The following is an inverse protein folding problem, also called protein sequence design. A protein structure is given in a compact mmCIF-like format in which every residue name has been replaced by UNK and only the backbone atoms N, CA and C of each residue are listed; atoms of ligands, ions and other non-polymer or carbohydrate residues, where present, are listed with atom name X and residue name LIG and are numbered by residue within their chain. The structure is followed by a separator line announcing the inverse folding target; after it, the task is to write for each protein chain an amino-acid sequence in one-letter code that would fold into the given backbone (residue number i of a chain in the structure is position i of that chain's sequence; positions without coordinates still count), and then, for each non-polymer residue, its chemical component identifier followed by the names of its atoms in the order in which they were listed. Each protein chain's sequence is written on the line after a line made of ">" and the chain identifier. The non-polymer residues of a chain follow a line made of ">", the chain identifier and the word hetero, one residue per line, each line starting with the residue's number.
data_IF_569319028944
#
_entry.id   IF_569319028944
#
_cell.length_a   1.000
_cell.length_b   1.000
_cell.length_c   1.000
_cell.angle_alpha   90.00
_cell.angle_beta   90.00
_cell.angle_gamma   90.00
#
_symmetry.space_group_name_H-M   'P 1'
#
loop_
_entity.id
_entity.type
_entity.pdbx_description
1 polymer ?
#
# COMPACT_ATOMS: atom_id res chain seq x y z
N UNK A 1 -13.93 -28.65 7.30
CA UNK A 1 -12.99 -27.75 7.59
C UNK A 1 -12.20 -27.69 8.98
N UNK A 2 -11.16 -28.53 9.38
CA UNK A 2 -11.11 -28.59 11.04
C UNK A 2 -10.73 -27.17 11.24
N UNK A 3 -11.06 -25.96 12.03
CA UNK A 3 -10.84 -24.52 12.20
C UNK A 3 -9.57 -24.99 13.45
N UNK A 4 -8.25 -24.85 12.32
CA UNK A 4 -6.89 -24.96 12.86
C UNK A 4 -6.61 -23.70 14.20
N UNK A 5 -7.23 -23.55 15.29
CA UNK A 5 -6.92 -22.51 16.05
C UNK A 5 -5.28 -22.28 16.67
N UNK A 6 -4.70 -21.13 15.98
CA UNK A 6 -3.57 -20.62 16.61
C UNK A 6 -3.70 -20.12 17.95
N UNK A 7 -3.11 -20.85 18.95
CA UNK A 7 -2.97 -20.64 20.42
C UNK A 7 -2.42 -19.21 20.56
N UNK A 8 -3.19 -18.76 20.96
CA UNK A 8 -3.19 -17.26 21.33
C UNK A 8 -2.20 -17.00 22.93
N UNK A 9 -1.32 -15.75 22.68
CA UNK A 9 -0.07 -15.50 23.31
C UNK A 9 -1.24 -14.86 24.39
N UNK A 10 -0.59 -15.30 26.03
CA UNK A 10 -0.92 -14.41 26.67
C UNK A 10 0.12 -13.17 27.22
N UNK A 11 -0.38 -12.02 26.42
CA UNK A 11 0.66 -10.95 26.72
C UNK A 11 0.53 -9.89 28.38
N UNK A 12 -0.42 -10.83 28.78
CA UNK A 12 0.25 -10.38 30.39
C UNK A 12 0.97 -10.92 31.09
N UNK A 13 1.21 -12.45 30.74
CA UNK A 13 2.32 -13.51 31.21
C UNK A 13 3.71 -13.20 30.82
N UNK A 14 3.38 -12.71 29.31
CA UNK A 14 4.61 -12.65 28.90
C UNK A 14 5.61 -10.79 29.21
N UNK A 15 4.44 -10.30 29.21
CA UNK A 15 5.24 -9.16 30.18
C UNK A 15 5.46 -8.99 31.26
N UNK A 16 5.11 -10.03 32.37
CA UNK A 16 5.06 -10.47 33.37
C UNK A 16 7.04 -10.92 33.54
N UNK A 17 6.60 -11.56 33.13
CA UNK A 17 8.30 -12.56 32.60
C UNK A 17 9.27 -11.98 32.00
N UNK A 18 8.84 -10.85 31.30
CA UNK A 18 10.29 -9.97 30.73
C UNK A 18 10.67 -8.91 31.53
N UNK A 19 9.70 -8.51 32.52
CA UNK A 19 9.84 -7.39 33.70
C UNK A 19 10.81 -8.13 35.05
N UNK A 20 10.79 -9.60 35.14
CA UNK A 20 11.61 -10.21 35.96
C UNK A 20 12.87 -10.69 35.56
N UNK A 21 12.91 -10.65 34.13
CA UNK A 21 14.37 -11.05 33.68
C UNK A 21 15.06 -9.53 33.61
N UNK A 22 14.96 -8.66 33.42
CA UNK A 22 15.24 -7.20 33.68
C UNK A 22 15.51 -6.88 34.95
N UNK A 23 14.67 -7.30 35.89
CA UNK A 23 14.55 -6.85 37.27
C UNK A 23 16.01 -7.74 37.67
N UNK A 24 16.43 -9.05 37.53
CA UNK A 24 17.62 -9.91 37.35
C UNK A 24 19.02 -9.55 36.85
N UNK A 25 18.82 -8.80 35.76
CA UNK A 25 19.83 -8.16 34.90
C UNK A 25 19.90 -6.69 36.02
N UNK A 26 19.42 -5.80 36.10
CA UNK A 26 19.55 -4.45 37.01
C UNK A 26 20.24 -5.04 38.47
N UNK A 27 19.98 -5.80 38.37
CA UNK A 27 21.42 -6.56 40.04
C UNK A 27 22.66 -7.08 39.82
N UNK A 28 22.77 -6.73 38.60
CA UNK A 28 24.29 -6.88 37.53
C UNK A 28 25.21 -5.54 38.15
N UNK A 29 24.76 -5.16 38.10
CA UNK A 29 25.20 -3.80 38.83
C UNK A 29 25.24 -3.79 40.34
N UNK A 30 25.67 -4.36 41.31
CA UNK A 30 25.74 -4.42 42.73
C UNK A 30 25.81 -2.90 42.96
N UNK A 31 25.20 -2.28 44.10
CA UNK A 31 25.39 -0.53 43.89
C UNK A 31 26.72 -1.17 45.41
N UNK A 32 27.79 -1.07 45.42
CA UNK A 32 29.21 -1.17 45.95
C UNK A 32 29.41 -0.17 46.36
N UNK A 33 28.77 0.76 46.13
CA UNK A 33 28.58 2.41 46.59
C UNK A 33 29.81 2.93 45.76
N UNK A 34 30.11 2.62 44.40
CA UNK A 34 31.48 3.72 43.52
C UNK A 34 30.98 4.92 43.73
N UNK A 35 31.65 6.12 44.30
CA UNK A 35 31.87 7.24 43.99
C UNK A 35 31.53 7.69 42.83
N UNK A 36 32.42 7.32 41.59
CA UNK A 36 32.57 7.40 39.91
C UNK A 36 31.06 6.98 39.23
N UNK A 37 30.43 6.35 40.07
CA UNK A 37 28.65 5.84 39.04
C UNK A 37 27.96 6.76 39.72
N UNK A 38 26.87 7.68 38.74
CA UNK A 38 25.43 7.50 38.96
C UNK A 38 24.66 7.04 39.20
N UNK A 39 24.27 5.96 40.32
CA UNK A 39 23.66 4.89 39.92
C UNK A 39 22.00 5.36 40.31
N UNK A 40 21.56 6.82 40.56
CA UNK A 40 20.40 7.45 40.19
C UNK A 40 20.35 7.47 38.62
N UNK A 41 21.54 7.84 38.02
CA UNK A 41 20.93 7.94 36.23
C UNK A 41 20.93 6.34 35.72
N UNK A 42 21.49 5.34 36.38
CA UNK A 42 21.44 4.24 35.50
C UNK A 42 20.07 3.39 35.60
N UNK A 43 19.68 3.68 37.26
CA UNK A 43 18.12 3.61 37.56
C UNK A 43 17.38 3.91 36.25
N UNK A 44 17.45 5.30 36.21
CA UNK A 44 16.40 6.15 34.89
C UNK A 44 16.87 5.42 34.03
N UNK A 45 17.97 5.63 33.51
CA UNK A 45 18.31 4.46 32.24
C UNK A 45 17.29 3.22 32.21
N UNK A 46 17.68 2.65 32.66
CA UNK A 46 16.71 1.36 32.98
C UNK A 46 15.29 1.35 33.21
N UNK A 47 14.69 1.77 34.41
CA UNK A 47 13.68 2.29 34.12
C UNK A 47 12.47 2.65 32.55
N UNK A 48 13.51 3.55 31.77
CA UNK A 48 13.10 3.99 30.30
C UNK A 48 13.09 3.08 29.58
N UNK A 49 14.13 1.76 29.57
CA UNK A 49 13.80 0.81 28.87
C UNK A 49 12.99 -0.08 29.18
N UNK A 50 12.40 0.10 30.68
CA UNK A 50 10.90 -1.05 30.74
C UNK A 50 9.87 -0.07 30.25
N UNK A 51 9.94 0.91 30.36
CA UNK A 51 8.53 1.77 29.84
C UNK A 51 8.59 1.07 28.48
N UNK A 52 9.37 1.42 27.23
CA UNK A 52 9.26 1.30 26.28
C UNK A 52 9.31 -0.61 26.23
N UNK A 53 8.99 -1.30 26.77
CA UNK A 53 8.64 -2.56 26.37
C UNK A 53 7.19 -2.78 26.96
N UNK A 54 6.94 -2.34 28.48
CA UNK A 54 5.30 -2.39 28.93
C UNK A 54 4.56 -1.34 27.31
N UNK A 55 5.14 -0.40 26.67
CA UNK A 55 4.50 0.43 26.19
C UNK A 55 4.14 -0.79 24.76
N UNK A 56 5.48 -1.14 24.10
CA UNK A 56 5.52 -2.13 22.86
C UNK A 56 4.48 -3.41 23.41
N UNK A 57 4.09 -4.25 24.83
CA UNK A 57 3.63 -5.05 25.04
C UNK A 57 2.06 -4.74 25.26
N UNK A 58 1.81 -3.48 25.68
CA UNK A 58 0.41 -2.65 25.54
C UNK A 58 -0.30 -2.88 24.31
N UNK A 59 0.59 -2.32 23.08
CA UNK A 59 0.31 -2.64 21.57
C UNK A 59 -0.03 -3.68 21.05
N UNK A 60 0.70 -5.04 21.66
CA UNK A 60 0.45 -6.53 21.32
C UNK A 60 -0.56 -6.98 22.05
N UNK A 61 -0.88 -6.25 23.03
CA UNK A 61 -2.18 -7.10 24.13
C UNK A 61 -3.27 -6.82 23.25
N UNK A 62 -4.34 -7.84 22.48
CA UNK A 62 -5.47 -8.30 22.21
C UNK A 62 -6.72 -7.37 22.80
N UNK A 63 -6.53 -7.57 23.98
CA UNK A 63 -7.38 -7.94 25.11
C UNK A 63 -7.59 -6.48 25.80
N UNK A 64 -6.17 -5.82 25.74
CA UNK A 64 -6.13 -4.57 26.39
C UNK A 64 -6.04 -4.60 27.85
N UNK A 65 -5.75 -5.53 28.21
CA UNK A 65 -5.25 -5.91 29.52
C UNK A 65 -4.22 -5.15 30.07
N UNK A 66 -2.88 -5.25 29.66
CA UNK A 66 -1.93 -4.10 29.70
C UNK A 66 -2.27 -2.46 29.95
N UNK A 67 -1.59 -1.98 30.85
CA UNK A 67 -1.79 -0.23 30.68
C UNK A 67 -0.43 0.40 30.22
N UNK A 68 -1.31 1.34 29.82
CA UNK A 68 0.04 2.32 28.94
C UNK A 68 1.33 2.88 30.03
N UNK A 69 2.12 3.07 29.71
CA UNK A 69 3.28 3.49 30.88
C UNK A 69 2.75 5.13 30.55
N UNK A 70 2.67 5.76 31.84
CA UNK A 70 2.99 7.22 31.58
C UNK A 70 3.39 8.37 30.58
N UNK A 71 5.02 7.86 30.75
CA UNK A 71 6.24 8.52 29.77
C UNK A 71 5.53 8.46 28.57
N UNK A 72 4.64 7.44 27.82
CA UNK A 72 4.44 7.53 26.52
C UNK A 72 3.08 7.96 26.27
N UNK A 73 2.35 8.33 27.44
CA UNK A 73 0.55 8.91 27.20
C UNK A 73 0.21 10.25 26.51
N UNK A 74 0.93 11.15 26.37
CA UNK A 74 1.06 12.11 25.79
C UNK A 74 1.90 12.07 24.10
N UNK A 75 2.39 10.86 23.41
CA UNK A 75 3.03 10.43 22.32
C UNK A 75 1.91 9.63 21.90
N UNK A 76 0.38 9.64 21.76
CA UNK A 76 -0.05 8.70 21.33
C UNK A 76 0.34 9.31 19.82
N UNK A 77 0.88 8.61 19.09
CA UNK A 77 1.34 8.74 17.34
C UNK A 77 0.59 7.86 17.12
N UNK A 78 -0.19 7.79 16.21
CA UNK A 78 -0.88 7.17 15.75
C UNK A 78 -0.49 6.08 14.95
N UNK A 79 0.18 4.87 15.98
CA UNK A 79 0.13 3.91 15.48
C UNK A 79 -0.73 2.74 15.56
N UNK A 80 -2.24 3.21 14.76
CA UNK A 80 -2.77 1.94 14.17
C UNK A 80 -2.30 2.11 12.95
N UNK A 81 -1.74 0.10 12.70
CA UNK A 81 -1.70 -0.04 11.94
C UNK A 81 -1.47 0.92 10.31
N UNK A 82 -1.19 1.65 9.73
CA UNK A 82 -0.52 1.95 8.81
C UNK A 82 -0.70 0.71 7.72
N UNK A 83 -2.00 0.10 7.46
CA UNK A 83 -1.99 -0.72 6.44
C UNK A 83 -0.62 0.58 5.10
N UNK A 84 0.41 -0.32 4.72
CA UNK A 84 1.11 0.00 3.81
C UNK A 84 0.09 0.13 2.77
N UNK A 85 -0.40 1.38 2.11
CA UNK A 85 -0.49 1.52 0.53
C UNK A 85 0.11 0.36 -0.43
N UNK A 86 1.65 -0.17 -0.47
CA UNK A 86 1.37 -0.92 -1.34
C UNK A 86 1.04 -2.38 -0.78
N UNK A 87 0.55 -2.65 0.68
CA UNK A 87 0.25 -4.18 0.97
C UNK A 87 -1.04 -4.40 0.18
N UNK A 88 -2.14 -3.27 0.15
CA UNK A 88 -3.24 -3.34 -0.39
C UNK A 88 -2.97 -3.40 -1.69
N UNK A 89 -2.39 -2.48 -2.85
CA UNK A 89 -1.73 -3.43 -3.77
C UNK A 89 -1.41 -4.49 -4.68
N UNK A 90 -0.51 -4.83 -3.16
CA UNK A 90 -0.31 -6.64 -3.21
C UNK A 90 -1.50 -7.21 -3.50
N UNK A 91 -2.01 -6.94 -2.45
CA UNK A 91 -3.39 -7.79 -2.45
C UNK A 91 -4.39 -7.88 -3.54
N UNK A 92 -4.04 -6.96 -4.04
CA UNK A 92 -5.27 -6.56 -5.46
C UNK A 92 -4.82 -8.06 -6.23
N UNK A 93 -5.71 -8.56 -6.91
CA UNK A 93 -5.46 -9.68 -8.23
C UNK A 93 -4.97 -8.97 -9.27
N UNK A 94 -3.82 -9.32 -9.50
CA UNK A 94 -2.94 -9.19 -10.85
C UNK A 94 -4.31 -8.60 -12.01
N UNK A 95 -4.55 -7.43 -13.09
CA UNK A 95 -5.46 -7.13 -13.56
C UNK A 95 -5.53 -7.96 -14.50
N UNK A 96 -6.10 -9.49 -15.19
CA UNK A 96 -6.12 -10.30 -16.55
C UNK A 96 -5.41 -8.69 -17.76
N UNK A 97 -4.42 -9.43 -18.17
CA UNK A 97 -3.95 -8.06 -19.41
C UNK A 97 -4.90 -9.11 -20.59
N UNK A 98 -6.31 -7.87 -20.65
CA UNK A 98 -6.99 -7.83 -21.94
C UNK A 98 -6.14 -7.67 -23.21
N UNK A 99 -5.58 -8.62 -23.99
CA UNK A 99 -5.12 -8.28 -25.35
C UNK A 99 -6.00 -7.28 -26.08
N UNK A 100 -5.28 -6.20 -26.53
CA UNK A 100 -6.12 -5.09 -27.40
C UNK A 100 -7.22 -6.13 -29.15
N UNK A 101 -8.03 -5.50 -28.90
CA UNK A 101 -8.78 -6.57 -29.97
C UNK A 101 -8.51 -5.38 -31.35
N UNK A 102 -7.83 -6.74 -32.85
CA UNK A 102 -7.18 -6.16 -33.50
C UNK A 102 -7.84 -5.18 -34.27
N UNK A 103 -7.79 -4.09 -35.06
CA UNK A 103 -8.38 -2.95 -35.35
C UNK A 103 -9.27 -3.58 -37.02
N UNK A 104 -10.44 -4.23 -36.99
CA UNK A 104 -10.50 -5.00 -37.62
C UNK A 104 -11.46 -3.38 -39.03
N UNK A 105 -10.79 -3.11 -40.08
CA UNK A 105 -11.31 -2.63 -41.24
C UNK A 105 -12.30 -3.18 -42.13
N UNK A 106 -13.70 -2.29 -41.90
CA UNK A 106 -14.76 -2.81 -43.19
C UNK A 106 -14.40 -2.55 -44.44
N UNK A 107 -14.10 -4.09 -45.25
CA UNK A 107 -13.72 -3.86 -46.42
C UNK A 107 -14.93 -4.01 -47.40
N UNK A 108 -15.44 -2.84 -48.13
CA UNK A 108 -16.48 -3.08 -48.86
C UNK A 108 -16.13 -4.03 -50.04
N UNK A 109 -16.32 -4.79 -50.24
CA UNK A 109 -16.49 -5.57 -51.39
C UNK A 109 -17.52 -5.19 -52.47
N UNK A 110 -16.67 -3.90 -53.55
CA UNK A 110 -17.78 -3.78 -54.56
C UNK A 110 -18.18 -5.23 -55.24
N UNK A 111 -19.26 -4.95 -56.06
CA UNK A 111 -20.11 -5.76 -56.36
C UNK A 111 -19.14 -6.34 -58.45
N UNK A 112 -18.21 -5.67 -58.78
CA UNK A 112 -17.45 -5.64 -60.13
C UNK A 112 -16.19 -6.29 -59.45
N UNK A 113 -16.04 -7.72 -60.23
CA UNK A 113 -15.00 -8.22 -60.12
C UNK A 113 -14.10 -8.71 -61.05
N UNK A 114 -13.46 -7.28 -61.38
CA UNK A 114 -12.65 -6.93 -62.54
C UNK A 114 -10.99 -7.50 -61.92
N UNK A 115 -11.31 -9.00 -62.60
CA UNK A 115 -9.70 -9.45 -61.83
C UNK A 115 -8.07 -9.02 -62.21
N UNK A 116 -8.33 -8.04 -63.50
CA UNK A 116 -6.67 -7.61 -64.03
C UNK A 116 -6.77 -6.30 -63.50
N UNK A 117 -7.70 -5.62 -62.59
CA UNK A 117 -7.12 -4.28 -61.81
C UNK A 117 -6.90 -5.15 -60.38
N UNK A 118 -5.69 -5.01 -60.22
CA UNK A 118 -5.25 -4.96 -58.94
C UNK A 118 -5.61 -4.29 -57.32
N UNK A 119 -6.12 -4.56 -56.27
CA UNK A 119 -6.25 -4.44 -55.48
C UNK A 119 -5.79 -2.53 -55.21
N UNK A 120 -7.31 -1.68 -55.03
CA UNK A 120 -6.96 -0.35 -55.25
C UNK A 120 -7.71 -0.10 -53.61
N UNK A 121 -6.35 -0.24 -53.09
CA UNK A 121 -6.82 0.63 -51.68
C UNK A 121 -6.75 1.70 -51.32
N UNK A 122 -8.30 2.43 -51.01
CA UNK A 122 -8.48 4.09 -51.56
C UNK A 122 -9.01 4.55 -49.97
N UNK A 123 -8.18 4.93 -49.38
CA UNK A 123 -8.82 5.87 -48.15
C UNK A 123 -9.85 6.52 -48.09
N UNK A 124 -10.81 6.44 -47.42
CA UNK A 124 -12.24 7.44 -47.25
C UNK A 124 -11.59 8.97 -46.87
N UNK A 125 -10.62 9.61 -47.01
CA UNK A 125 -10.09 10.87 -46.42
C UNK A 125 -8.68 10.94 -47.15
N UNK A 126 -7.91 10.29 -48.72
CA UNK A 126 -7.38 10.26 -49.25
C UNK A 126 -7.55 11.39 -50.43
N UNK A 127 -5.96 12.15 -49.58
CA UNK A 127 -5.45 13.59 -50.42
C UNK A 127 -6.14 13.83 -51.79
N UNK A 128 -6.34 12.49 -52.56
CA UNK A 128 -7.13 12.84 -53.84
C UNK A 128 -8.69 12.92 -53.88
N UNK A 129 -9.32 12.63 -52.80
CA UNK A 129 -10.86 13.07 -52.62
C UNK A 129 -11.39 14.34 -52.56
N UNK A 130 -10.31 15.39 -52.41
CA UNK A 130 -10.89 16.69 -52.04
C UNK A 130 -10.54 17.74 -53.56
N UNK A 131 -10.57 17.47 -54.72
CA UNK A 131 -10.78 18.03 -56.05
C UNK A 131 -11.94 17.24 -56.63
N UNK A 132 -13.05 17.31 -56.70
CA UNK A 132 -14.13 17.12 -57.82
C UNK A 132 -15.41 16.92 -56.41
N UNK A 133 -15.71 18.42 -57.04
CA UNK A 133 -17.03 19.04 -57.37
C UNK A 133 -17.11 20.32 -57.50
N UNK A 134 -16.78 20.92 -58.39
CA UNK A 134 -17.48 22.49 -57.76
C UNK A 134 -19.05 22.55 -57.63
N UNK A 135 -18.98 23.67 -56.21
CA UNK A 135 -20.35 24.12 -55.27
C UNK A 135 -21.31 24.78 -56.34
N UNK A 136 -22.38 24.67 -56.30
CA UNK A 136 -23.58 25.14 -56.81
C UNK A 136 -22.89 26.97 -56.19
N UNK A 137 -22.83 27.86 -57.14
CA UNK A 137 -23.06 29.51 -56.84
C UNK A 137 -24.65 29.86 -56.16
N UNK A 138 -24.73 29.90 -54.79
CA UNK A 138 -25.79 30.94 -54.41
C UNK A 138 -25.64 32.24 -54.12
N UNK A 139 -26.16 33.09 -54.70
CA UNK A 139 -26.05 33.92 -55.11
C UNK A 139 -26.72 34.96 -53.17
N UNK A 140 -26.09 35.43 -52.31
CA UNK A 140 -27.11 36.00 -51.68
C UNK A 140 -27.46 37.28 -52.44
N UNK A 141 -29.07 37.97 -52.68
CA UNK A 141 -29.18 39.24 -52.55
C UNK A 141 -29.54 39.48 -51.66
N UNK A 142 -28.88 40.69 -51.37
CA UNK A 142 -29.46 41.74 -50.48
C UNK A 142 -29.35 43.15 -50.75
N UNK A 143 -30.39 43.43 -50.90
CA UNK A 143 -31.05 44.62 -50.00
C UNK A 143 -32.53 45.18 -50.68
#
# INVERSE_FOLDING_TARGET
>A
MEVFSVPEVDMVMVSKNSQNERNEMLKFVPQIGLNNINYGDMYRLDSFYLDCQNYRDHYRDPYNKLLRPKRFSTQSVRCGIKLDPQLELLKKRTPSHVDPIPVVYPVEYSRRMDFDRGFQMSGRHARASAFGFPAPCVRVLGR
#
